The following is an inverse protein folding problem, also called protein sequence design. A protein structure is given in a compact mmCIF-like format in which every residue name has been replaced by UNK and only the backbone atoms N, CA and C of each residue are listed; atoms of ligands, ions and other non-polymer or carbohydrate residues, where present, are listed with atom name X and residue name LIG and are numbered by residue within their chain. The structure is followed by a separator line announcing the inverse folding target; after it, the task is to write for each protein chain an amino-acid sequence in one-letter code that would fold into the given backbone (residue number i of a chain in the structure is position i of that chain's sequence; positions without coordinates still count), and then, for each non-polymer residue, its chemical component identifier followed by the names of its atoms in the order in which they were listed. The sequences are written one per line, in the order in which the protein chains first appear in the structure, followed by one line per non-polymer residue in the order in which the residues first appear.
data_IF_770611601953
#
_entry.id   IF_770611601953
#
_cell.length_a   1.000
_cell.length_b   1.000
_cell.length_c   1.000
_cell.angle_alpha   90.00
_cell.angle_beta   90.00
_cell.angle_gamma   90.00
#
_symmetry.space_group_name_H-M   'P 1'
#
loop_
_entity.id
_entity.type
_entity.pdbx_description
1 polymer ?
#
# COMPACT_ATOMS: atom_id res chain seq x y z
N UNK A 1 41.06 12.35 14.62
CA UNK A 1 40.64 12.12 13.42
C UNK A 1 39.30 11.22 13.24
N UNK A 2 39.04 10.54 14.54
CA UNK A 2 38.11 8.97 14.65
C UNK A 2 37.06 10.10 14.99
N UNK A 3 36.48 10.92 15.03
CA UNK A 3 34.99 11.94 15.24
C UNK A 3 34.84 12.17 14.02
N UNK A 4 35.82 12.57 12.88
CA UNK A 4 35.27 12.86 11.26
C UNK A 4 34.74 12.08 10.78
N UNK A 5 35.20 10.30 10.87
CA UNK A 5 35.21 9.22 10.10
C UNK A 5 33.25 8.80 10.07
N UNK A 6 32.88 9.06 11.29
CA UNK A 6 31.75 8.84 12.13
C UNK A 6 31.04 9.67 11.38
N UNK A 7 31.23 10.94 11.61
CA UNK A 7 30.01 12.04 10.62
C UNK A 7 30.19 12.08 8.96
N UNK A 8 31.23 11.12 8.40
CA UNK A 8 30.86 11.22 7.41
C UNK A 8 30.34 9.78 6.56
N UNK A 9 30.19 8.79 7.69
CA UNK A 9 29.24 7.61 7.80
C UNK A 9 27.99 7.49 7.68
N UNK A 10 27.32 8.33 8.97
CA UNK A 10 26.05 8.97 9.11
C UNK A 10 25.64 9.31 7.49
N UNK A 11 26.50 10.57 7.31
CA UNK A 11 25.58 11.25 5.80
C UNK A 11 25.47 10.18 4.94
N UNK A 12 26.57 9.48 4.61
CA UNK A 12 26.77 8.48 3.43
C UNK A 12 25.22 7.27 3.94
N UNK A 13 24.75 7.03 5.04
CA UNK A 13 23.96 6.05 5.19
C UNK A 13 22.66 7.00 4.93
N UNK A 14 22.57 8.39 5.19
CA UNK A 14 21.41 8.81 5.34
C UNK A 14 21.21 9.34 3.42
N UNK A 15 22.22 9.57 2.57
CA UNK A 15 22.25 9.63 1.51
C UNK A 15 21.74 8.37 0.26
N UNK A 16 21.99 6.60 1.21
CA UNK A 16 21.66 5.60 0.44
C UNK A 16 20.00 5.12 0.38
N UNK A 17 19.50 6.01 1.42
CA UNK A 17 17.93 5.70 1.65
C UNK A 17 16.95 6.36 0.76
N UNK A 18 17.37 7.40 -0.40
CA UNK A 18 16.58 8.03 -1.04
C UNK A 18 16.22 7.73 -2.82
N UNK A 19 15.89 6.61 -2.95
CA UNK A 19 14.57 6.52 -4.15
C UNK A 19 13.96 5.40 -3.99
N UNK A 20 12.75 5.48 -3.30
CA UNK A 20 11.82 4.21 -3.14
C UNK A 20 10.81 4.98 -3.73
N UNK A 21 10.25 4.62 -4.36
CA UNK A 21 8.49 4.81 -4.89
C UNK A 21 7.38 4.59 -3.84
N UNK A 22 6.74 5.34 -3.47
CA UNK A 22 5.82 5.26 -2.52
C UNK A 22 5.01 5.70 -3.07
N UNK A 23 4.18 4.86 -2.94
CA UNK A 23 2.40 4.34 -2.34
C UNK A 23 1.65 4.95 -1.37
N UNK A 24 0.47 5.73 -1.95
CA UNK A 24 -0.41 6.03 -0.40
C UNK A 24 -1.74 5.46 -1.09
N UNK A 25 -2.60 5.06 0.10
CA UNK A 25 -3.78 4.64 -1.12
C UNK A 25 -4.64 5.20 0.07
N UNK A 26 -5.77 5.66 0.16
CA UNK A 26 -6.84 5.97 1.02
C UNK A 26 -8.26 5.80 1.13
N UNK A 27 -9.21 4.48 1.87
CA UNK A 27 -10.78 4.81 1.58
C UNK A 27 -11.37 4.57 2.67
N UNK A 28 -12.11 5.09 2.60
CA UNK A 28 -13.59 4.13 3.67
C UNK A 28 -14.32 3.06 3.06
N UNK A 29 -14.25 2.24 3.74
CA UNK A 29 -15.00 0.92 3.60
C UNK A 29 -16.12 0.93 4.74
N UNK A 30 -17.37 0.68 4.16
CA UNK A 30 -18.54 0.32 4.80
C UNK A 30 -18.89 -0.76 4.03
N UNK A 31 -19.58 -1.86 5.26
CA UNK A 31 -20.40 -2.27 4.90
C UNK A 31 -22.09 -2.67 5.66
N UNK A 32 -23.10 -2.76 4.79
CA UNK A 32 -24.27 -2.85 5.38
C UNK A 32 -25.36 -3.60 6.11
N UNK A 33 -24.24 -5.02 6.59
CA UNK A 33 -24.53 -5.74 7.01
C UNK A 33 -23.74 -5.88 8.70
N UNK A 34 -24.25 -4.94 9.12
CA UNK A 34 -24.29 -3.87 10.82
C UNK A 34 -24.04 -5.15 11.86
N UNK A 35 -24.62 -6.18 11.90
CA UNK A 35 -24.04 -7.41 12.85
C UNK A 35 -23.12 -7.66 12.89
N UNK A 36 -22.36 -7.85 11.72
CA UNK A 36 -20.87 -8.81 11.67
C UNK A 36 -19.53 -7.84 10.96
N UNK A 37 -19.00 -8.32 11.37
CA UNK A 37 -17.14 -8.44 11.86
C UNK A 37 -16.55 -8.57 10.68
N UNK A 38 -16.32 -7.87 9.21
CA UNK A 38 -16.12 -8.28 8.04
C UNK A 38 -14.50 -7.85 8.26
N UNK A 39 -13.41 -9.15 7.56
CA UNK A 39 -12.50 -9.02 7.12
C UNK A 39 -11.91 -8.41 6.23
N UNK A 40 -10.96 -7.76 5.63
CA UNK A 40 -10.41 -7.35 4.61
C UNK A 40 -8.90 -7.23 5.04
N UNK A 41 -8.33 -7.32 3.34
CA UNK A 41 -6.91 -7.62 3.32
C UNK A 41 -6.59 -6.50 1.98
N UNK A 42 -5.59 -5.19 2.09
CA UNK A 42 -4.66 -4.40 1.09
C UNK A 42 -3.76 -4.82 1.03
N UNK A 43 -3.27 -5.02 -0.72
CA UNK A 43 -2.19 -4.80 -1.09
C UNK A 43 -1.97 -4.45 -2.38
N UNK A 44 -0.47 -3.58 -2.58
CA UNK A 44 -0.20 -3.06 -3.95
C UNK A 44 0.34 -3.81 -5.06
N UNK A 45 -0.21 -4.14 -6.34
CA UNK A 45 0.06 -4.88 -7.80
C UNK A 45 0.86 -3.72 -8.46
N UNK A 46 1.84 -4.55 -9.56
CA UNK A 46 1.87 -3.84 -10.58
C UNK A 46 1.67 -4.93 -11.71
N UNK A 47 0.53 -4.90 -12.43
CA UNK A 47 -0.02 -6.03 -13.44
C UNK A 47 -0.56 -7.26 -12.09
N UNK A 48 0.08 -8.30 -12.58
CA UNK A 48 -0.24 -9.13 -12.06
C UNK A 48 0.97 -9.46 -10.64
N UNK A 49 2.15 -8.86 -10.12
CA UNK A 49 2.59 -9.28 -9.55
C UNK A 49 2.78 -7.98 -8.27
N UNK A 50 2.44 -8.89 -7.05
CA UNK A 50 2.51 -8.12 -5.57
C UNK A 50 3.96 -7.59 -5.28
N UNK A 51 3.58 -5.75 -4.76
CA UNK A 51 4.50 -5.25 -4.93
C UNK A 51 4.64 -4.42 -3.18
N UNK A 52 3.99 -4.85 -2.58
CA UNK A 52 4.08 -4.60 -1.17
C UNK A 52 3.08 -5.62 -0.16
N UNK A 53 3.90 -5.27 0.91
CA UNK A 53 3.17 -6.66 2.18
C UNK A 53 1.45 -6.51 2.57
N UNK A 54 1.32 -7.12 2.31
CA UNK A 54 -0.76 -7.36 2.58
C UNK A 54 -0.72 -7.08 3.70
N UNK A 55 -1.76 -5.99 4.37
CA UNK A 55 -2.37 -5.41 5.43
C UNK A 55 -3.66 -6.06 5.28
N UNK A 56 -3.74 -6.91 6.89
CA UNK A 56 -5.31 -6.88 6.93
C UNK A 56 -5.71 -6.11 8.11
N UNK A 57 -7.07 -5.94 7.89
CA UNK A 57 -7.63 -5.16 8.90
C UNK A 57 -9.27 -5.88 9.12
N UNK A 58 -9.87 -5.88 10.20
CA UNK A 58 -11.08 -6.02 10.92
C UNK A 58 -11.85 -4.51 11.06
N UNK A 59 -13.28 -4.48 10.50
CA UNK A 59 -14.04 -3.86 11.05
C UNK A 59 -15.34 -4.04 11.20
N UNK A 60 -16.58 -3.19 11.69
CA UNK A 60 -18.02 -3.47 11.96
C UNK A 60 -18.37 -2.16 11.53
N UNK A 61 -19.59 -1.95 10.90
CA UNK A 61 -20.39 -1.35 9.83
C UNK A 61 -19.11 -0.33 8.68
N UNK A 62 -18.30 0.40 9.44
CA UNK A 62 -17.30 1.30 8.37
C UNK A 62 -16.20 1.19 9.25
N UNK A 63 -15.11 1.34 7.71
CA UNK A 63 -13.48 1.43 8.43
C UNK A 63 -13.34 2.41 7.56
N UNK A 64 -12.44 3.86 7.91
CA UNK A 64 -11.51 4.28 7.04
C UNK A 64 -10.16 4.08 7.55
N UNK A 65 -9.27 3.55 6.67
CA UNK A 65 -8.04 3.54 6.61
C UNK A 65 -7.08 3.86 5.58
N UNK A 66 -6.03 4.05 5.96
CA UNK A 66 -4.79 4.18 4.68
C UNK A 66 -3.57 3.02 4.53
N UNK A 67 -3.31 2.50 3.41
CA UNK A 67 -2.27 1.56 3.29
C UNK A 67 -0.99 2.49 2.53
N UNK A 68 0.36 2.27 3.42
CA UNK A 68 1.57 2.44 2.49
C UNK A 68 2.38 1.48 2.15
N UNK A 69 2.88 1.77 0.84
CA UNK A 69 3.93 0.94 0.22
C UNK A 69 5.08 1.80 -0.20
N UNK A 70 5.90 0.84 -0.08
CA UNK A 70 7.34 1.50 -1.07
C UNK A 70 7.96 0.02 -1.74
N UNK A 71 8.60 0.63 -2.67
CA UNK A 71 9.05 -0.33 -4.03
C UNK A 71 10.67 0.63 -4.62
N UNK A 72 11.48 -0.36 -4.64
CA UNK A 72 12.60 0.26 -5.10
C UNK A 72 12.70 0.68 -6.67
N UNK A 73 11.77 -0.10 -7.43
CA UNK A 73 11.66 -0.03 -8.90
C UNK A 73 10.14 -0.54 -9.18
N UNK A 74 9.52 0.37 -9.95
CA UNK A 74 8.69 -0.14 -10.81
C UNK A 74 8.35 0.02 -12.44
N UNK A 75 8.64 -1.86 -12.71
CA UNK A 75 8.27 -1.47 -14.28
C UNK A 75 7.40 -1.10 -15.27
N UNK A 76 6.16 -1.02 -14.88
CA UNK A 76 4.72 -0.28 -15.23
C UNK A 76 4.39 0.22 -14.58
N UNK A 77 4.74 1.65 -14.19
CA UNK A 77 4.29 2.67 -13.18
C UNK A 77 2.94 2.79 -13.26
N UNK A 78 2.29 2.66 -14.16
CA UNK A 78 1.39 3.19 -15.25
C UNK A 78 0.04 1.92 -14.34
N UNK A 79 0.16 0.41 -14.55
CA UNK A 79 -0.25 -0.15 -13.84
C UNK A 79 -0.53 -0.61 -12.32
N UNK A 80 -0.07 0.07 -11.97
CA UNK A 80 0.15 0.06 -10.42
C UNK A 80 -1.52 0.83 -9.75
N UNK A 81 -1.92 -0.49 -8.76
CA UNK A 81 -3.20 -0.43 -8.53
C UNK A 81 -2.97 -1.11 -6.73
N UNK A 82 -4.14 -0.51 -6.15
CA UNK A 82 -4.82 -1.44 -4.67
C UNK A 82 -5.36 -2.23 -5.02
N UNK A 83 -5.43 -3.80 -4.90
CA UNK A 83 -6.44 -5.03 -4.73
C UNK A 83 -7.04 -4.60 -3.36
N UNK A 84 -8.08 -4.40 -3.28
CA UNK A 84 -8.78 -4.87 -1.75
C UNK A 84 -9.86 -6.27 -2.09
N UNK A 85 -9.30 -7.27 -0.71
CA UNK A 85 -10.36 -8.32 -0.77
C UNK A 85 -10.83 -8.42 0.33
N UNK A 86 -12.17 -8.59 0.52
CA UNK A 86 -13.05 -8.44 1.68
C UNK A 86 -13.79 -9.80 1.37
N UNK A 87 -14.40 -9.83 2.54
CA UNK A 87 -15.88 -10.95 2.82
C UNK A 87 -16.95 -10.04 3.68
N UNK A 88 -17.03 -8.53 3.08
CA UNK A 88 -18.46 -8.00 3.20
C UNK A 88 -19.34 -8.54 2.07
N UNK A 89 -20.45 -9.62 2.41
CA UNK A 89 -20.97 -9.84 1.08
C UNK A 89 -22.31 -10.91 2.29
N UNK A 90 -23.48 -10.49 1.39
CA UNK A 90 -24.59 -11.39 1.89
C UNK A 90 -24.38 -12.80 2.31
N UNK A 91 -23.25 -13.65 1.54
CA UNK A 91 -22.91 -14.70 1.91
C UNK A 91 -21.75 -14.95 2.65
N UNK A 92 -21.06 -13.81 2.83
CA UNK A 92 -19.78 -13.80 4.09
C UNK A 92 -18.54 -14.64 2.45
N UNK A 93 -18.95 -14.43 1.03
CA UNK A 93 -17.82 -14.94 0.59
C UNK A 93 -16.80 -14.00 0.04
N UNK A 94 -15.56 -14.09 -0.26
CA UNK A 94 -14.70 -13.31 -0.67
C UNK A 94 -14.97 -12.55 -1.88
N UNK A 95 -14.60 -11.03 -1.87
CA UNK A 95 -14.74 -10.44 -2.96
C UNK A 95 -13.59 -9.38 -3.48
N UNK A 96 -13.17 -9.70 -4.39
CA UNK A 96 -12.03 -8.82 -4.90
C UNK A 96 -12.52 -7.60 -6.24
N UNK A 97 -11.73 -6.26 -5.40
CA UNK A 97 -11.73 -4.79 -6.35
C UNK A 97 -10.05 -4.24 -6.31
N UNK A 98 -10.34 -3.59 -7.38
CA UNK A 98 -9.08 -3.35 -8.12
C UNK A 98 -9.18 -1.24 -7.97
N UNK A 99 -8.32 -1.08 -7.36
CA UNK A 99 -8.42 0.46 -7.60
C UNK A 99 -6.52 0.84 -8.31
N UNK A 100 -6.82 1.20 -9.76
CA UNK A 100 -5.92 1.79 -10.52
C UNK A 100 -5.55 3.27 -10.07
N UNK A 101 -4.11 3.75 -9.74
CA UNK A 101 -3.90 5.02 -10.27
C UNK A 101 -3.73 5.97 -11.12
N UNK A 102 -4.67 6.99 -10.64
CA UNK A 102 -4.56 7.68 -12.23
C UNK A 102 -3.77 9.00 -12.30
N UNK A 103 -2.09 8.40 -11.25
CA UNK A 103 -1.90 9.90 -11.46
C UNK A 103 -0.26 9.36 -10.46
N UNK A 104 0.09 8.43 -10.75
CA UNK A 104 1.70 8.17 -10.66
C UNK A 104 2.59 8.86 -12.01
N UNK A 105 3.26 10.19 -11.22
CA UNK A 105 3.88 10.96 -11.64
C UNK A 105 5.23 10.53 -11.85
N UNK A 106 5.47 9.59 -13.54
CA UNK A 106 6.33 9.16 -13.48
C UNK A 106 7.89 10.10 -13.57
N UNK A 107 7.70 11.56 -13.70
CA UNK A 107 8.84 12.06 -13.21
C UNK A 107 9.58 12.66 -12.21
N UNK A 108 8.63 12.16 -11.42
CA UNK A 108 8.84 12.32 -10.11
C UNK A 108 9.35 11.06 -9.06
N UNK A 109 9.55 9.99 -9.72
CA UNK A 109 9.65 8.54 -9.36
C UNK A 109 11.54 8.71 -9.63
#
# INVERSE_FOLDING_TARGET
MRKTMKIVLLIFSLIYQASAIRFLFASELSCDYYEDIFEFKIAYFNEDEQISTERHLTAQDSLFFFHEGAAESIENPEKVHAVIVHDCTITGDEMEVSYYFSGIDSEKV
#
